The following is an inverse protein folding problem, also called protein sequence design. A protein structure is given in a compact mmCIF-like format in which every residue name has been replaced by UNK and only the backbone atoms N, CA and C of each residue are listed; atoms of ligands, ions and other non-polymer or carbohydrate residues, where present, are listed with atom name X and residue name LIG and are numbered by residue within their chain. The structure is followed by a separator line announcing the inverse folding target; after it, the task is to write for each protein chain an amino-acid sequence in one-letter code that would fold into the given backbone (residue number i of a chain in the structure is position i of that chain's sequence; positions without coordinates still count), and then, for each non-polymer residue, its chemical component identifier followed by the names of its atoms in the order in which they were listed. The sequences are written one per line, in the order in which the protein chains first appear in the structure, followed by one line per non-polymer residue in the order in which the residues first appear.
data_IF_796106506882
#
_entry.id   IF_796106506882
#
_cell.length_a   1.000
_cell.length_b   1.000
_cell.length_c   1.000
_cell.angle_alpha   90.00
_cell.angle_beta   90.00
_cell.angle_gamma   90.00
#
_symmetry.space_group_name_H-M   'P 1'
#
loop_
_entity.id
_entity.type
_entity.pdbx_description
1 polymer ?
#
# COMPACT_ATOMS: atom_id res chain seq x y z
N UNK A 1 14.61 25.56 -25.06
CA UNK A 1 13.15 25.08 -25.20
C UNK A 1 13.29 24.43 -23.58
N UNK A 2 12.19 25.66 -22.86
CA UNK A 2 11.89 25.19 -21.28
C UNK A 2 10.95 24.02 -21.63
N UNK A 3 11.51 23.42 -21.18
CA UNK A 3 10.05 21.84 -21.10
C UNK A 3 9.39 21.99 -19.62
N UNK A 4 8.03 22.40 -20.08
CA UNK A 4 7.01 22.54 -19.03
C UNK A 4 6.98 21.86 -17.67
N UNK A 5 7.86 20.81 -17.69
CA UNK A 5 8.04 19.47 -16.58
C UNK A 5 9.43 19.61 -15.84
N UNK A 6 8.98 20.36 -14.21
CA UNK A 6 10.30 20.11 -13.39
C UNK A 6 11.38 18.54 -13.70
N UNK A 7 12.38 19.57 -13.95
CA UNK A 7 13.57 18.60 -13.61
C UNK A 7 13.98 17.83 -12.46
N UNK A 8 14.28 16.73 -12.27
CA UNK A 8 14.77 16.57 -10.72
C UNK A 8 16.11 15.60 -11.55
N UNK A 9 17.52 16.23 -10.50
CA UNK A 9 18.96 15.89 -10.64
C UNK A 9 18.75 14.80 -9.21
N UNK A 10 19.32 13.28 -9.68
CA UNK A 10 19.72 12.53 -8.57
C UNK A 10 21.00 12.40 -8.76
N UNK A 11 21.52 12.10 -7.17
CA UNK A 11 22.90 11.29 -7.16
C UNK A 11 22.73 10.05 -7.40
N UNK A 12 23.47 9.08 -7.85
CA UNK A 12 23.21 7.56 -7.39
C UNK A 12 24.23 7.36 -7.00
N UNK A 13 23.73 7.46 -5.15
CA UNK A 13 23.83 6.56 -3.58
C UNK A 13 24.63 4.72 -3.66
N UNK A 14 25.02 4.39 -3.19
CA UNK A 14 25.39 3.18 -3.39
C UNK A 14 23.96 2.22 -2.80
N UNK A 15 22.73 2.56 -2.40
CA UNK A 15 21.51 2.15 -2.52
C UNK A 15 20.85 2.75 -3.50
N UNK A 16 21.21 3.20 -4.48
CA UNK A 16 20.39 4.05 -5.54
C UNK A 16 20.92 2.48 -6.96
N UNK A 17 22.22 2.42 -6.81
CA UNK A 17 23.07 1.83 -7.22
C UNK A 17 22.37 0.11 -7.27
N UNK A 18 22.75 -0.16 -5.97
CA UNK A 18 21.61 -1.50 -5.67
C UNK A 18 20.36 -1.58 -6.01
N UNK A 19 19.52 -0.34 -6.20
CA UNK A 19 18.39 -0.55 -6.73
C UNK A 19 18.03 -0.74 -7.78
N UNK A 20 19.10 0.00 -9.00
CA UNK A 20 19.14 -0.26 -10.16
C UNK A 20 19.23 -1.58 -10.61
N UNK A 21 20.10 -2.02 -10.26
CA UNK A 21 20.87 -3.34 -10.53
C UNK A 21 19.86 -4.51 -10.14
N UNK A 22 19.17 -4.79 -9.33
CA UNK A 22 18.01 -5.18 -8.35
C UNK A 22 16.68 -4.83 -10.08
N UNK A 23 16.79 -4.01 -10.42
CA UNK A 23 15.70 -3.23 -11.59
C UNK A 23 16.28 -4.01 -12.60
N UNK A 24 17.21 -3.86 -13.36
CA UNK A 24 17.96 -4.31 -14.71
C UNK A 24 17.82 -6.37 -14.72
N UNK A 25 17.63 -6.65 -14.15
CA UNK A 25 17.36 -7.98 -13.41
C UNK A 25 16.04 -8.28 -13.34
N UNK A 26 15.28 -7.66 -13.22
CA UNK A 26 14.07 -7.94 -13.33
C UNK A 26 13.30 -7.07 -14.54
N UNK A 27 13.85 -6.59 -15.04
CA UNK A 27 13.52 -5.88 -16.43
C UNK A 27 14.99 -5.67 -17.38
N UNK A 28 14.95 -7.19 -17.85
CA UNK A 28 16.13 -6.68 -18.89
C UNK A 28 16.09 -6.43 -20.13
N UNK A 29 14.63 -6.02 -20.20
CA UNK A 29 14.48 -5.08 -21.57
C UNK A 29 14.06 -3.89 -21.77
N UNK A 30 14.17 -3.42 -20.46
CA UNK A 30 14.37 -1.82 -20.06
C UNK A 30 15.35 -1.31 -20.14
N UNK A 31 16.49 -2.58 -19.98
CA UNK A 31 17.58 -2.21 -19.47
C UNK A 31 19.18 -0.98 -20.15
N UNK A 32 18.15 -0.62 -21.19
CA UNK A 32 19.31 0.48 -22.21
C UNK A 32 20.06 1.54 -21.80
N UNK A 33 19.29 1.71 -20.40
CA UNK A 33 19.78 2.76 -19.95
C UNK A 33 19.60 3.24 -17.62
N UNK A 34 20.50 3.16 -16.88
CA UNK A 34 20.07 3.54 -15.63
C UNK A 34 18.70 4.59 -15.57
N UNK A 35 18.41 5.45 -16.46
CA UNK A 35 17.11 6.56 -16.27
C UNK A 35 16.14 5.94 -16.63
N UNK A 36 16.19 4.98 -17.50
CA UNK A 36 14.92 4.53 -17.80
C UNK A 36 13.97 3.32 -16.62
N UNK A 37 15.07 3.17 -15.92
CA UNK A 37 15.28 2.16 -14.52
C UNK A 37 14.57 2.83 -13.77
N UNK A 38 15.09 3.47 -13.57
CA UNK A 38 14.74 4.74 -12.28
C UNK A 38 13.59 5.27 -12.81
N UNK A 39 12.62 5.68 -13.73
CA UNK A 39 11.18 5.73 -14.38
C UNK A 39 10.43 4.82 -13.84
N UNK A 40 10.65 3.59 -14.32
CA UNK A 40 10.47 2.39 -14.29
C UNK A 40 9.85 1.97 -12.52
N UNK A 41 10.95 2.77 -11.88
CA UNK A 41 11.16 2.57 -10.16
C UNK A 41 10.26 2.79 -9.76
N UNK A 42 10.12 4.37 -10.05
CA UNK A 42 9.03 5.56 -9.35
C UNK A 42 7.52 5.30 -9.74
N UNK A 43 7.44 4.36 -11.21
CA UNK A 43 6.56 3.87 -11.55
C UNK A 43 5.81 2.83 -10.40
N UNK A 44 6.65 1.50 -10.70
CA UNK A 44 6.32 0.61 -9.45
C UNK A 44 5.92 1.03 -8.15
N UNK A 45 6.58 1.79 -7.66
CA UNK A 45 6.43 2.57 -6.41
C UNK A 45 5.34 3.30 -6.09
N UNK A 46 4.96 3.88 -7.25
CA UNK A 46 3.30 4.43 -7.44
C UNK A 46 2.58 3.71 -7.49
N UNK A 47 2.21 1.89 -7.81
CA UNK A 47 1.32 1.39 -7.37
C UNK A 47 1.52 0.47 -6.47
N UNK A 48 2.92 0.33 -5.56
CA UNK A 48 2.30 -0.42 -4.38
C UNK A 48 2.01 0.66 -3.49
N UNK A 49 2.53 2.08 -3.49
CA UNK A 49 1.60 3.06 -2.67
C UNK A 49 -0.05 2.83 -2.95
N UNK A 50 -0.04 2.98 -4.04
CA UNK A 50 -1.56 3.02 -4.46
C UNK A 50 -2.61 1.48 -3.80
N UNK A 51 -2.02 0.60 -4.11
CA UNK A 51 -2.44 -1.10 -3.45
C UNK A 51 -2.39 -1.54 -2.08
N UNK A 52 -1.15 -0.56 -1.63
CA UNK A 52 -1.57 -1.06 0.02
C UNK A 52 -2.77 -0.38 1.03
N UNK A 53 -3.79 0.38 0.70
CA UNK A 53 -4.84 0.89 0.89
C UNK A 53 -5.82 -0.48 0.51
N UNK A 54 -5.60 -0.82 -0.61
CA UNK A 54 -6.53 -1.91 -0.73
C UNK A 54 -6.58 -3.12 -0.40
N UNK A 55 -5.28 -3.39 0.06
CA UNK A 55 -4.96 -4.55 0.75
C UNK A 55 -5.10 -4.92 2.21
N UNK A 56 -4.93 -3.38 2.44
CA UNK A 56 -5.17 -3.39 4.05
C UNK A 56 -6.81 -3.23 4.56
N UNK A 57 -7.84 -2.93 3.30
CA UNK A 57 -9.26 -2.61 3.14
C UNK A 57 -9.34 -4.51 3.24
N UNK A 58 -8.68 -5.40 2.40
CA UNK A 58 -9.26 -6.88 2.11
C UNK A 58 -8.92 -7.57 3.29
N UNK A 59 -7.44 -7.19 4.03
CA UNK A 59 -7.36 -7.94 5.29
C UNK A 59 -8.63 -7.59 6.55
N UNK A 60 -8.44 -6.28 6.32
CA UNK A 60 -9.87 -5.90 7.38
C UNK A 60 -11.42 -6.38 6.90
N UNK A 61 -11.53 -6.39 5.74
CA UNK A 61 -12.76 -7.13 5.23
C UNK A 61 -12.98 -8.43 5.37
N UNK A 62 -11.66 -9.25 5.26
CA UNK A 62 -11.52 -10.78 6.09
C UNK A 62 -10.99 -11.33 7.07
N UNK A 63 -10.92 -10.20 8.11
CA UNK A 63 -11.29 -10.01 9.22
C UNK A 63 -12.56 -10.11 9.93
N UNK A 64 -13.36 -9.02 9.74
CA UNK A 64 -14.67 -8.98 9.95
C UNK A 64 -15.57 -9.68 9.48
N UNK A 65 -15.62 -10.50 8.11
CA UNK A 65 -16.20 -11.91 7.41
C UNK A 65 -15.53 -13.33 8.27
N UNK A 66 -14.60 -13.33 8.99
CA UNK A 66 -14.49 -14.28 9.30
C UNK A 66 -14.83 -14.39 10.81
N UNK A 67 -14.88 -13.27 11.75
CA UNK A 67 -15.81 -13.03 13.06
C UNK A 67 -17.08 -12.71 12.88
N UNK A 68 -17.43 -12.81 11.83
CA UNK A 68 -19.16 -12.20 11.39
C UNK A 68 -20.00 -13.18 12.61
N UNK A 69 -20.76 -12.71 13.03
CA UNK A 69 -21.53 -13.33 13.67
C UNK A 69 -20.60 -14.97 14.70
N UNK A 70 -19.44 -14.66 14.85
CA UNK A 70 -19.10 -15.71 16.26
C UNK A 70 -19.02 -15.85 17.53
N UNK A 71 -19.84 -14.39 18.25
CA UNK A 71 -20.43 -14.31 19.48
C UNK A 71 -22.10 -14.19 19.35
N UNK A 72 -22.52 -14.65 18.21
CA UNK A 72 -24.10 -14.79 18.27
C UNK A 72 -24.65 -15.77 19.09
N UNK A 73 -25.52 -15.20 20.22
CA UNK A 73 -25.89 -15.98 21.10
C UNK A 73 -25.16 -15.69 22.50
N UNK A 74 -23.79 -15.13 22.82
CA UNK A 74 -23.26 -15.43 23.77
C UNK A 74 -23.72 -13.94 24.49
N UNK A 75 -24.58 -12.93 23.97
CA UNK A 75 -25.16 -11.89 24.91
C UNK A 75 -26.63 -12.47 25.06
N UNK A 76 -26.97 -12.23 26.16
CA UNK A 76 -28.40 -12.15 26.69
C UNK A 76 -29.28 -11.31 26.27
N UNK A 77 -30.49 -11.58 25.57
CA UNK A 77 -31.45 -10.68 25.68
C UNK A 77 -31.83 -9.13 25.94
N UNK A 78 -31.46 -8.28 25.55
CA UNK A 78 -31.72 -7.20 26.03
C UNK A 78 -30.05 -6.43 26.44
N UNK A 79 -29.37 -7.18 26.32
CA UNK A 79 -27.77 -6.91 26.93
C UNK A 79 -27.26 -5.43 25.94
N UNK A 80 -27.90 -5.41 24.62
CA UNK A 80 -26.73 -3.71 24.36
C UNK A 80 -27.92 -2.66 24.44
N UNK A 81 -29.05 -2.92 24.80
CA UNK A 81 -30.43 -1.54 25.46
C UNK A 81 -29.41 -1.17 26.77
N UNK A 82 -29.33 -1.78 27.49
CA UNK A 82 -28.48 -2.59 29.14
C UNK A 82 -27.15 -1.23 28.70
N UNK A 83 -26.39 -1.89 28.23
CA UNK A 83 -24.99 -1.18 27.70
C UNK A 83 -24.99 0.14 27.25
N UNK A 84 -26.33 0.63 26.29
CA UNK A 84 -26.26 1.76 25.60
C UNK A 84 -26.71 3.04 26.79
N UNK A 85 -27.43 2.39 28.16
CA UNK A 85 -28.17 3.20 28.93
C UNK A 85 -27.37 3.47 30.03
N UNK A 86 -25.93 3.02 30.03
CA UNK A 86 -24.92 3.11 31.30
C UNK A 86 -23.56 4.09 30.16
N UNK A 87 -24.11 4.79 29.16
CA UNK A 87 -23.05 6.12 28.42
C UNK A 87 -23.77 7.14 28.51
N UNK A 88 -22.85 8.22 28.92
CA UNK A 88 -22.92 9.71 29.38
C UNK A 88 -23.32 10.14 27.60
N UNK A 89 -24.51 11.21 26.90
CA UNK A 89 -24.85 11.75 26.21
C UNK A 89 -23.69 12.46 25.78
#
# INVERSE_FOLDING_TARGET
MPTSRPRHTITETDDIARALDAAARRWPDDGATRSQLLVRLVREGLRAIEDRPHEDAARRRAAVEQTRGALTGVYPEGYLSRLRDEWPA
#
